data_IF_961283034739
#
_entry.id   IF_961283034739
#
_cell.length_a   1.000
_cell.length_b   1.000
_cell.length_c   1.000
_cell.angle_alpha   90.00
_cell.angle_beta   90.00
_cell.angle_gamma   90.00
#
_symmetry.space_group_name_H-M   'P 1'
#
loop_
_entity.id
_entity.type
_entity.pdbx_description
1 polymer ?
#
# COMPACT_ATOMS: atom_id res chain seq x y z
N UNK A 1 -39.59 2.16 -14.05
CA UNK A 1 -39.35 0.61 -13.55
C UNK A 1 -38.56 -0.35 -13.77
N UNK A 2 -37.67 -0.03 -14.69
CA UNK A 2 -36.46 -0.70 -15.50
C UNK A 2 -35.45 0.33 -15.44
N UNK A 3 -35.36 1.90 -15.08
CA UNK A 3 -34.42 2.73 -14.84
C UNK A 3 -34.23 2.43 -13.47
N UNK A 4 -35.10 2.12 -12.70
CA UNK A 4 -35.07 1.98 -11.54
C UNK A 4 -34.07 0.42 -11.22
N UNK A 5 -33.97 -0.62 -12.04
CA UNK A 5 -33.50 -1.68 -11.55
C UNK A 5 -31.88 -1.61 -11.64
N UNK A 6 -32.17 -0.97 -13.15
CA UNK A 6 -30.46 -0.44 -13.59
C UNK A 6 -29.91 0.58 -13.21
N UNK A 7 -30.55 1.82 -12.11
CA UNK A 7 -29.65 2.43 -11.27
C UNK A 7 -29.02 1.25 -10.52
N UNK A 8 -29.95 0.67 -9.60
CA UNK A 8 -29.76 -0.28 -8.75
C UNK A 8 -28.02 -1.18 -9.13
N UNK A 9 -28.44 -1.67 -9.89
CA UNK A 9 -27.04 -2.96 -10.84
C UNK A 9 -26.13 -2.08 -10.28
N UNK A 10 -26.16 -0.58 -11.56
CA UNK A 10 -25.18 0.39 -11.55
C UNK A 10 -24.91 0.61 -10.04
N UNK A 11 -25.44 0.58 -9.32
CA UNK A 11 -24.73 1.39 -7.82
C UNK A 11 -24.04 0.09 -7.33
N UNK A 12 -24.37 -1.07 -7.12
CA UNK A 12 -23.96 -2.48 -6.39
C UNK A 12 -22.48 -2.33 -6.96
N UNK A 13 -22.62 -1.88 -8.36
CA UNK A 13 -20.96 -2.78 -9.21
C UNK A 13 -20.15 -1.43 -8.71
N UNK A 14 -20.71 -0.52 -8.20
CA UNK A 14 -19.28 0.71 -7.68
C UNK A 14 -19.39 0.51 -6.41
N UNK A 15 -19.94 -0.15 -5.71
CA UNK A 15 -19.69 -0.02 -4.78
C UNK A 15 -18.62 -1.69 -4.44
N UNK A 16 -18.98 -2.29 -5.06
CA UNK A 16 -18.37 -4.37 -5.15
C UNK A 16 -16.75 -3.97 -5.75
N UNK A 17 -16.65 -2.83 -6.51
CA UNK A 17 -16.00 -3.30 -8.16
C UNK A 17 -14.91 -2.73 -7.47
N UNK A 18 -13.91 -1.79 -6.54
CA UNK A 18 -12.84 -1.19 -6.52
C UNK A 18 -11.66 -1.73 -5.26
N UNK A 19 -13.18 -3.30 -5.01
CA UNK A 19 -12.43 -2.96 -3.29
C UNK A 19 -10.83 -4.04 -3.09
N UNK A 20 -9.96 -4.45 -4.53
CA UNK A 20 -8.94 -5.01 -4.70
C UNK A 20 -8.22 -4.33 -5.47
N UNK A 21 -6.62 -3.89 -4.97
CA UNK A 21 -6.16 -3.26 -5.53
C UNK A 21 -4.59 -3.94 -5.41
N UNK A 22 -3.72 -3.47 -6.51
CA UNK A 22 -2.42 -3.73 -6.72
C UNK A 22 -1.80 -2.28 -6.94
N UNK A 23 -0.90 -2.84 -5.65
CA UNK A 23 0.01 -1.41 -5.29
C UNK A 23 1.12 -2.23 -5.09
N UNK A 24 2.69 -0.88 -5.24
CA UNK A 24 3.71 -1.15 -4.90
C UNK A 24 3.88 -1.37 -3.36
N UNK A 25 4.68 -2.65 -3.00
CA UNK A 25 4.91 -2.83 -1.61
C UNK A 25 6.10 -2.34 -0.96
N UNK A 26 5.98 -1.27 0.23
CA UNK A 26 6.31 -1.12 1.21
C UNK A 26 6.66 -1.27 2.50
N UNK A 27 7.78 -2.77 2.77
CA UNK A 27 7.46 -3.36 4.42
C UNK A 27 8.54 -2.47 4.71
N UNK A 28 7.67 -2.05 6.21
CA UNK A 28 8.29 -1.09 7.15
C UNK A 28 8.75 -1.83 8.32
N UNK A 29 10.40 -1.02 8.97
CA UNK A 29 10.67 -1.80 10.35
C UNK A 29 10.13 -0.96 11.22
N UNK A 30 9.35 -1.53 12.32
CA UNK A 30 8.90 -0.82 13.37
C UNK A 30 8.09 0.47 13.42
N UNK A 31 7.12 0.96 12.28
CA UNK A 31 7.03 1.77 11.67
C UNK A 31 5.21 1.82 11.97
N UNK A 32 4.27 2.32 12.12
CA UNK A 32 3.35 2.11 12.13
C UNK A 32 2.22 2.95 11.94
N UNK A 33 1.34 3.29 10.43
CA UNK A 33 1.10 4.30 9.77
C UNK A 33 -0.60 4.13 10.17
N UNK A 34 -1.07 5.39 10.25
CA UNK A 34 -3.03 5.14 10.19
C UNK A 34 -3.17 5.77 9.10
N UNK A 35 -4.65 5.37 8.60
CA UNK A 35 -5.51 6.28 7.70
C UNK A 35 -5.45 8.19 8.57
N UNK A 36 -5.10 9.28 7.50
CA UNK A 36 -5.13 10.50 8.06
C UNK A 36 -4.27 10.68 8.62
N UNK A 37 -3.13 10.06 8.64
CA UNK A 37 -1.86 10.39 9.29
C UNK A 37 -0.89 10.56 8.42
N UNK A 38 -0.08 11.43 8.77
CA UNK A 38 1.23 11.78 7.53
C UNK A 38 2.28 11.73 8.78
N UNK A 39 3.72 10.99 7.83
CA UNK A 39 4.65 11.02 8.30
C UNK A 39 5.75 10.52 7.78
N UNK A 40 7.20 11.00 7.58
CA UNK A 40 8.22 10.45 6.79
C UNK A 40 8.69 9.55 7.53
N UNK A 41 9.67 8.98 6.47
CA UNK A 41 11.02 7.98 7.05
C UNK A 41 11.65 7.51 6.11
N UNK A 42 12.82 6.89 6.15
CA UNK A 42 14.00 6.99 5.19
C UNK A 42 14.01 5.11 4.88
N UNK A 43 14.28 5.54 3.76
CA UNK A 43 14.34 4.09 2.93
C UNK A 43 15.33 3.81 1.89
N UNK A 44 16.04 2.87 2.27
CA UNK A 44 17.18 2.47 1.72
C UNK A 44 17.41 1.21 1.17
N UNK A 45 16.57 0.65 1.92
CA UNK A 45 16.42 -0.93 0.92
C UNK A 45 16.14 -0.93 -0.40
N UNK A 46 16.92 -1.23 -1.40
CA UNK A 46 16.63 -1.04 -2.92
C UNK A 46 15.36 -1.87 -3.71
N UNK A 47 15.02 -2.88 -2.94
CA UNK A 47 13.37 -3.26 -3.80
C UNK A 47 12.35 -2.24 -3.26
N UNK A 48 12.38 -1.98 -1.98
CA UNK A 48 11.87 -0.99 -1.97
C UNK A 48 11.54 0.82 -2.51
N UNK A 49 13.06 1.20 -2.73
CA UNK A 49 13.32 1.77 -3.48
C UNK A 49 12.60 1.85 -4.86
N UNK A 50 12.45 0.94 -5.57
CA UNK A 50 12.30 0.81 -6.84
C UNK A 50 10.77 0.87 -6.72
N UNK A 51 10.08 0.54 -5.44
CA UNK A 51 8.54 -0.01 -6.00
C UNK A 51 8.51 1.74 -5.23
N UNK A 52 9.08 2.46 -4.52
CA UNK A 52 9.01 3.81 -4.49
C UNK A 52 8.49 5.03 -6.02
N UNK A 53 9.42 4.36 -6.68
CA UNK A 53 9.66 5.26 -7.81
C UNK A 53 8.83 4.88 -8.39
N UNK A 54 8.51 3.64 -8.97
CA UNK A 54 7.07 2.86 -9.73
C UNK A 54 6.33 3.91 -9.17
N UNK A 55 5.48 4.11 -8.18
CA UNK A 55 4.72 4.73 -7.89
C UNK A 55 4.51 6.20 -8.30
N UNK A 56 5.78 6.74 -8.07
CA UNK A 56 5.85 8.41 -8.71
C UNK A 56 5.69 8.60 -9.72
N UNK A 57 5.28 7.63 -10.55
CA UNK A 57 5.64 7.59 -12.09
C UNK A 57 4.13 7.20 -12.39
N UNK A 58 3.46 6.79 -11.30
CA UNK A 58 1.80 6.79 -11.68
C UNK A 58 0.79 7.39 -10.68
N UNK A 59 0.08 6.68 -9.96
CA UNK A 59 -0.76 7.57 -8.92
C UNK A 59 -0.17 8.22 -8.00
N UNK A 60 0.87 7.61 -7.20
CA UNK A 60 1.53 7.73 -5.85
C UNK A 60 1.29 7.34 -4.65
N UNK A 61 0.70 6.03 -5.11
CA UNK A 61 -0.19 4.87 -3.79
C UNK A 61 0.67 3.95 -4.13
N UNK A 62 0.73 3.33 -2.73
CA UNK A 62 1.64 2.69 -2.22
C UNK A 62 0.97 2.07 -0.77
N UNK A 63 1.45 0.67 -0.75
CA UNK A 63 0.76 0.04 0.56
C UNK A 63 1.93 -0.16 1.41
N UNK A 64 1.41 0.21 2.51
CA UNK A 64 2.64 0.22 3.85
C UNK A 64 2.69 -0.85 4.70
N UNK A 65 3.03 -1.80 4.65
CA UNK A 65 2.92 -2.28 6.20
C UNK A 65 4.10 -3.19 6.71
N UNK A 66 3.69 -3.44 7.77
CA UNK A 66 4.96 -3.30 9.12
C UNK A 66 5.84 -4.93 8.92
N UNK A 67 7.00 -5.21 8.89
CA UNK A 67 7.65 -6.23 9.26
C UNK A 67 6.85 -6.90 10.87
N UNK A 68 6.77 -8.22 10.97
CA UNK A 68 6.42 -9.06 12.53
C UNK A 68 8.22 -8.70 12.80
N UNK A 69 9.42 -9.11 12.18
CA UNK A 69 10.47 -8.75 12.59
C UNK A 69 11.24 -8.25 11.87
N UNK A 70 11.64 -7.13 12.87
CA UNK A 70 12.45 -5.51 12.17
C UNK A 70 13.44 -6.23 11.49
N UNK A 71 14.08 -7.53 12.06
CA UNK A 71 15.81 -7.82 11.74
C UNK A 71 15.94 -8.60 10.55
N UNK A 72 14.56 -8.97 9.48
CA UNK A 72 14.83 -9.83 8.87
C UNK A 72 14.68 -8.76 7.46
N UNK A 73 15.77 -9.26 6.71
CA UNK A 73 16.26 -7.90 5.74
C UNK A 73 15.55 -8.52 4.46
N UNK A 74 14.93 -9.94 4.19
CA UNK A 74 14.30 -9.80 2.83
C UNK A 74 13.14 -10.78 2.94
N UNK A 75 12.28 -9.81 3.59
CA UNK A 75 10.84 -10.17 3.91
C UNK A 75 9.67 -10.97 2.84
N UNK A 76 9.31 -11.91 2.99
CA UNK A 76 8.56 -12.71 2.62
C UNK A 76 7.04 -12.45 3.36
N UNK A 77 5.79 -12.92 2.36
CA UNK A 77 4.87 -12.64 2.75
C UNK A 77 4.27 -12.82 4.01
N UNK A 78 4.57 -14.15 4.83
CA UNK A 78 4.42 -14.34 5.93
C UNK A 78 5.41 -13.31 7.41
N UNK A 79 5.97 -12.79 6.63
CA UNK A 79 7.00 -12.16 7.65
C UNK A 79 6.50 -10.59 7.75
N UNK A 80 4.90 -10.17 7.19
CA UNK A 80 4.44 -9.03 6.91
C UNK A 80 3.41 -9.29 8.07
N UNK A 81 2.69 -8.45 8.80
CA UNK A 81 1.44 -7.93 9.30
C UNK A 81 0.56 -8.41 8.36
N UNK A 82 -1.39 -8.91 8.45
CA UNK A 82 -1.73 -8.97 7.24
C UNK A 82 -2.47 -7.67 6.94
N UNK A 83 -2.42 -6.78 7.53
CA UNK A 83 -3.14 -5.44 7.74
C UNK A 83 -2.15 -4.26 7.46
N UNK A 84 -2.04 -3.54 6.69
CA UNK A 84 -1.64 -2.32 6.77
C UNK A 84 -2.38 -1.08 6.18
N UNK A 85 -1.57 -0.07 5.63
CA UNK A 85 -2.36 1.26 5.17
C UNK A 85 -2.25 1.49 3.53
N UNK A 86 -3.08 1.83 2.86
CA UNK A 86 -2.99 2.46 1.33
C UNK A 86 -2.32 3.63 1.75
N UNK A 87 -0.83 4.29 1.03
CA UNK A 87 -0.82 5.78 1.67
C UNK A 87 -0.59 6.43 0.50
N UNK A 88 -0.80 7.55 -0.01
CA UNK A 88 -0.33 8.75 -0.66
C UNK A 88 1.48 8.88 -0.58
N UNK A 89 1.66 9.22 -1.69
CA UNK A 89 2.89 9.78 -1.36
C UNK A 89 3.11 11.28 -1.59
N UNK A 90 3.47 11.87 -0.68
CA UNK A 90 3.58 13.54 -1.03
C UNK A 90 5.14 14.35 -1.44
N UNK A 91 5.72 13.97 -0.99
CA UNK A 91 7.19 14.27 -1.28
C UNK A 91 8.67 12.82 -1.21
N UNK A 92 9.41 13.23 -2.16
CA UNK A 92 10.32 12.54 -2.19
C UNK A 92 11.71 13.03 -2.19
N UNK A 93 12.68 12.81 -1.10
CA UNK A 93 13.91 13.75 -0.97
C UNK A 93 14.74 12.50 -1.18
N UNK A 94 15.90 13.02 -2.11
CA UNK A 94 16.80 11.99 -2.43
C UNK A 94 18.11 12.78 -0.97
N UNK A 95 18.87 12.37 -0.29
CA UNK A 95 20.16 12.46 0.54
C UNK A 95 21.17 12.21 -0.25
N UNK A 96 22.95 12.76 -0.27
CA UNK A 96 23.19 12.69 -0.83
C UNK A 96 24.17 11.19 -0.63
N UNK A 97 23.98 10.84 0.57
CA UNK A 97 24.60 9.58 1.47
C UNK A 97 23.40 8.24 0.79
N UNK A 98 23.09 7.99 -0.19
CA UNK A 98 22.10 6.97 -0.96
C UNK A 98 20.56 7.00 0.15
N UNK A 99 20.16 7.76 0.67
CA UNK A 99 18.99 7.37 1.88
C UNK A 99 18.07 8.02 1.10
N UNK A 100 16.81 7.39 1.13
CA UNK A 100 15.86 8.37 0.66
C UNK A 100 14.77 8.40 1.48
N UNK A 101 14.43 9.90 1.77
CA UNK A 101 13.45 10.03 2.49
C UNK A 101 12.28 10.18 2.09
N UNK A 102 10.80 9.79 2.43
CA UNK A 102 9.69 9.74 1.71
C UNK A 102 8.25 10.65 3.03
N UNK A 103 8.03 11.26 2.31
CA UNK A 103 6.69 12.21 3.12
C UNK A 103 5.45 11.47 2.65
N UNK A 104 4.65 10.81 3.54
CA UNK A 104 3.60 9.95 2.88
C UNK A 104 2.27 10.36 4.00
N UNK A 105 0.64 10.36 3.39
CA UNK A 105 -0.87 10.46 4.14
C UNK A 105 -1.32 8.92 4.02
N UNK A 106 -1.70 8.33 4.66
CA UNK A 106 -2.34 7.34 4.97
C UNK A 106 -3.81 7.88 4.41
N UNK A 107 -4.30 6.84 3.62
CA UNK A 107 -5.56 7.01 2.99
C UNK A 107 -6.12 6.05 4.00
N UNK A 108 -5.90 4.71 3.33
CA UNK A 108 -7.22 3.28 3.95
C UNK A 108 -6.60 2.61 4.60
N UNK A 109 -7.12 1.79 5.30
CA UNK A 109 -7.04 0.66 5.77
C UNK A 109 -6.64 -0.50 4.47
N UNK A 110 -6.32 -2.15 4.65
CA UNK A 110 -6.23 -2.55 3.43
C UNK A 110 -5.37 -4.33 4.22
N UNK A 111 -5.94 -5.01 3.79
CA UNK A 111 -5.42 -6.33 3.78
C UNK A 111 -4.39 -6.84 2.89
N UNK A 112 -3.47 -7.83 3.00
CA UNK A 112 -2.90 -8.30 2.16
C UNK A 112 -3.67 -9.23 1.59
N UNK A 113 -3.61 -9.77 0.40
CA UNK A 113 -4.46 -11.03 0.05
C UNK A 113 -3.24 -11.75 -0.95
N UNK A 114 -2.26 -10.93 -1.58
CA UNK A 114 -1.31 -11.60 -1.66
C UNK A 114 -0.08 -10.34 -1.92
N UNK A 115 1.26 -10.94 -1.02
CA UNK A 115 2.57 -10.02 -1.43
C UNK A 115 3.52 -10.30 -2.46
N UNK A 116 4.60 -9.23 -2.38
CA UNK A 116 5.43 -9.97 -3.35
C UNK A 116 5.35 -10.69 -4.93
N UNK A 117 3.81 -9.83 -5.24
CA UNK A 117 3.86 -10.37 -6.39
C UNK A 117 4.85 -9.64 -7.62
N UNK A 118 5.42 -10.62 -8.81
CA UNK A 118 6.10 -10.47 -9.82
C UNK A 118 5.31 -9.75 -10.56
N UNK A 119 6.36 -8.67 -11.08
CA UNK A 119 6.52 -7.91 -12.74
C UNK A 119 7.11 -8.86 -13.47
N UNK A 120 6.21 -9.75 -14.13
CA UNK A 120 6.70 -10.62 -14.72
C UNK A 120 7.39 -9.73 -16.57
N UNK A 121 7.46 -8.61 -16.36
CA UNK A 121 7.69 -7.69 -17.38
C UNK A 121 9.01 -8.09 -18.05
N UNK A 122 9.58 -6.82 -17.39
CA UNK A 122 11.35 -7.10 -17.00
C UNK A 122 11.81 -7.43 -15.43
N UNK A 123 12.97 -8.00 -15.88
CA UNK A 123 13.56 -7.97 -14.39
C UNK A 123 13.82 -7.17 -14.16
N UNK A 124 14.90 -6.48 -14.97
CA UNK A 124 14.98 -5.32 -14.40
C UNK A 124 14.45 -3.94 -14.00
N UNK A 125 13.25 -4.20 -14.02
CA UNK A 125 11.83 -3.07 -13.64
C UNK A 125 11.63 -3.51 -12.51
N UNK A 126 11.71 -5.25 -11.82
CA UNK A 126 11.08 -5.81 -10.64
C UNK A 126 10.92 -5.02 -9.41
N UNK A 127 10.23 -4.81 -8.86
CA UNK A 127 9.73 -4.10 -7.39
C UNK A 127 8.77 -5.14 -6.97
N UNK A 128 8.62 -4.62 -5.29
CA UNK A 128 7.69 -5.60 -4.66
C UNK A 128 6.40 -4.99 -5.25
N UNK A 129 5.25 -6.09 -5.11
CA UNK A 129 3.88 -5.30 -5.55
C UNK A 129 3.18 -6.24 -4.29
N UNK A 130 1.96 -5.56 -3.98
CA UNK A 130 0.97 -6.55 -3.17
C UNK A 130 -0.37 -6.32 -3.59
N UNK A 131 -1.38 -7.55 -3.64
CA UNK A 131 -2.55 -7.46 -4.18
C UNK A 131 -3.43 -7.09 -2.81
N UNK A 132 -4.05 -6.08 -2.45
CA UNK A 132 -5.08 -6.01 -1.15
C UNK A 132 -5.84 -5.49 -0.99
N UNK A 133 -7.01 -5.27 -0.12
CA UNK A 133 -8.40 -5.39 0.26
C UNK A 133 -8.65 -4.39 0.60
N UNK A 134 -9.65 -3.90 0.52
CA UNK A 134 -9.73 -2.38 1.18
C UNK A 134 -10.82 -3.20 2.32
N UNK A 135 -10.57 -2.57 3.80
CA UNK A 135 -11.09 -3.21 4.41
C UNK A 135 -11.82 -1.68 4.89
N UNK A 136 -13.56 -1.85 5.49
CA UNK A 136 -14.27 -1.69 6.03
C UNK A 136 -14.05 -0.43 6.59
N UNK A 137 -14.10 1.00 6.53
CA UNK A 137 -14.02 2.14 7.88
C UNK A 137 -14.91 1.49 9.28
N UNK A 138 -14.06 1.14 10.02
CA UNK A 138 -14.26 1.34 11.12
C UNK A 138 -15.16 2.27 11.79
N UNK A 139 -16.44 2.66 12.00
CA UNK A 139 -16.72 3.41 12.86
C UNK A 139 -16.75 3.53 14.41
N UNK A 140 -16.28 5.02 15.08
CA UNK A 140 -16.58 4.76 16.63
C UNK A 140 -17.69 3.92 17.21
N UNK A 141 -19.01 3.78 17.18
CA UNK A 141 -20.02 2.72 17.30
C UNK A 141 -19.61 1.67 17.55
N UNK A 142 -18.38 1.15 16.34
CA UNK A 142 -17.89 -0.13 16.48
C UNK A 142 -16.88 -0.57 17.24
N UNK A 143 -16.07 0.73 17.82
CA UNK A 143 -14.81 0.04 19.00
C UNK A 143 -15.56 0.07 20.05
N UNK A 144 -16.99 0.08 20.69
CA UNK A 144 -17.14 -0.06 21.92
C UNK A 144 -18.24 -0.93 22.40
#
# INVERSE_FOLDING_TARGET
MTEAIENTENYMEEITAPTVQKLPLLAMRGIVLFPNMIMHFDLAREPFVKALRASAKSDRRVFLVTQKDPLVEEPKQDDLYTVGVIAEVRQVLRSPDGVTRVLVEGKERAAITAAFLENTEKEKDFYPQAEVELLPEVSAEEDR
#
